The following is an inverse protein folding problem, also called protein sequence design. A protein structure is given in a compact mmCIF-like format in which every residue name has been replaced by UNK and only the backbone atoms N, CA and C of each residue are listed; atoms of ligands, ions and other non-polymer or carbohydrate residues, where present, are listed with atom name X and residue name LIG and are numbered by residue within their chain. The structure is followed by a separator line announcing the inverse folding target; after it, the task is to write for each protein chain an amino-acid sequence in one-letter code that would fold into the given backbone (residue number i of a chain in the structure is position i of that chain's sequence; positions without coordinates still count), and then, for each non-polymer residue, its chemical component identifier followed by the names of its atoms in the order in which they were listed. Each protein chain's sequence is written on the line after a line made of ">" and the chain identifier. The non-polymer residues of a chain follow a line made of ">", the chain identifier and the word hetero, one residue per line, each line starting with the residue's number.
data_IF_184033825459
#
_entry.id   IF_184033825459
#
_cell.length_a   1.000
_cell.length_b   1.000
_cell.length_c   1.000
_cell.angle_alpha   90.00
_cell.angle_beta   90.00
_cell.angle_gamma   90.00
#
_symmetry.space_group_name_H-M   'P 1'
#
loop_
_entity.id
_entity.type
_entity.pdbx_description
1 polymer ?
#
# COMPACT_ATOMS: atom_id res chain seq x y z
N UNK A 1 35.25 -47.11 50.51
CA UNK A 1 33.98 -46.94 49.15
C UNK A 1 34.14 -45.85 48.59
N UNK A 2 34.75 -45.23 47.67
CA UNK A 2 34.67 -44.01 46.99
C UNK A 2 33.40 -43.48 46.62
N UNK A 3 32.50 -42.82 46.45
CA UNK A 3 31.93 -42.61 45.57
C UNK A 3 31.75 -40.74 45.19
N UNK A 4 32.40 -40.75 43.61
CA UNK A 4 33.00 -39.67 43.06
C UNK A 4 31.23 -39.32 41.85
N UNK A 5 31.16 -37.97 42.79
CA UNK A 5 29.94 -37.43 42.35
C UNK A 5 30.40 -36.62 40.51
N UNK A 6 29.87 -36.68 39.38
CA UNK A 6 29.60 -36.50 38.24
C UNK A 6 29.09 -34.87 38.37
N UNK A 7 29.35 -33.92 38.78
CA UNK A 7 28.74 -33.03 37.79
C UNK A 7 28.77 -32.26 36.84
N UNK A 8 27.69 -32.84 36.41
CA UNK A 8 27.29 -32.51 34.62
C UNK A 8 26.52 -31.26 34.48
N UNK A 9 27.11 -30.22 34.58
CA UNK A 9 27.06 -28.71 34.23
C UNK A 9 26.10 -28.57 32.32
N UNK A 10 24.74 -28.58 32.58
CA UNK A 10 24.14 -28.66 31.67
C UNK A 10 24.13 -27.08 30.90
N UNK A 11 24.85 -26.67 30.32
CA UNK A 11 24.59 -25.00 29.77
C UNK A 11 23.62 -24.93 28.65
N UNK A 12 22.31 -24.68 29.42
CA UNK A 12 21.18 -24.14 28.94
C UNK A 12 21.63 -22.66 27.73
N UNK A 13 21.34 -23.21 26.85
CA UNK A 13 22.40 -22.18 25.20
C UNK A 13 20.81 -21.82 25.27
N UNK A 14 20.34 -20.41 25.67
CA UNK A 14 19.51 -19.80 25.11
C UNK A 14 19.46 -18.77 23.92
N UNK A 15 19.16 -19.55 22.87
CA UNK A 15 18.88 -19.18 21.45
C UNK A 15 17.89 -18.35 21.46
N UNK A 16 18.19 -17.16 21.80
CA UNK A 16 17.30 -15.89 21.78
C UNK A 16 17.18 -15.08 20.67
N UNK A 17 16.10 -15.93 19.64
CA UNK A 17 15.79 -15.60 18.44
C UNK A 17 14.63 -13.98 18.67
N UNK A 18 15.92 -12.83 18.47
CA UNK A 18 15.66 -11.96 17.85
C UNK A 18 14.69 -12.01 17.17
N UNK A 19 12.97 -11.57 17.76
CA UNK A 19 12.11 -11.54 17.06
C UNK A 19 12.08 -10.42 16.14
N UNK A 20 12.69 -10.16 14.49
CA UNK A 20 12.61 -8.65 14.39
C UNK A 20 11.38 -8.19 14.58
N UNK A 21 11.59 -7.09 14.73
CA UNK A 21 10.48 -5.51 15.10
C UNK A 21 10.14 -5.39 13.64
N UNK A 22 7.97 -5.85 13.70
CA UNK A 22 7.87 -5.51 12.42
C UNK A 22 7.60 -4.54 11.80
N UNK A 23 7.78 -4.94 10.60
CA UNK A 23 7.61 -3.48 9.63
C UNK A 23 6.23 -2.50 9.65
N UNK A 24 6.66 -1.19 10.56
CA UNK A 24 5.52 -0.17 10.23
C UNK A 24 4.83 0.98 9.10
N UNK A 25 4.02 0.56 8.86
CA UNK A 25 3.33 1.47 7.83
C UNK A 25 2.16 1.97 8.05
N UNK A 26 1.93 3.04 8.08
CA UNK A 26 0.50 4.25 7.87
C UNK A 26 0.10 4.71 6.45
N UNK A 27 -0.71 4.55 6.10
CA UNK A 27 -1.45 4.99 4.65
C UNK A 27 -2.22 6.47 5.04
N UNK A 28 -1.97 7.08 4.37
CA UNK A 28 -3.30 8.66 4.73
C UNK A 28 -3.97 8.77 3.45
N UNK A 29 -4.88 7.87 3.46
CA UNK A 29 -5.76 7.73 2.19
C UNK A 29 -7.12 7.71 2.03
N UNK A 30 -7.97 6.55 1.50
CA UNK A 30 -9.15 6.07 1.49
C UNK A 30 -9.41 4.85 0.83
N UNK A 31 -10.26 4.55 -0.16
CA UNK A 31 -10.39 3.34 -0.05
C UNK A 31 -10.07 2.46 -1.38
N UNK A 32 -8.70 3.59 -2.19
CA UNK A 32 -7.86 2.85 -2.63
C UNK A 32 -6.77 2.52 -2.13
N UNK A 33 -5.84 3.13 -0.52
CA UNK A 33 -5.60 2.24 0.09
C UNK A 33 -6.05 0.99 0.61
N UNK A 34 -7.30 1.52 1.03
CA UNK A 34 -8.14 -0.08 1.50
C UNK A 34 -7.57 -1.07 0.36
N UNK A 35 -7.91 -0.95 -0.63
CA UNK A 35 -8.27 -1.78 -1.31
C UNK A 35 -6.44 -2.48 -1.90
N UNK A 36 -5.44 -1.55 -1.58
CA UNK A 36 -4.00 -2.33 -1.61
C UNK A 36 -3.28 -3.16 0.06
N UNK A 37 -3.94 -2.57 1.15
CA UNK A 37 -2.76 -2.68 2.33
C UNK A 37 -4.19 -3.62 3.30
N UNK A 38 -5.40 -3.26 3.11
CA UNK A 38 -6.29 -3.74 4.20
C UNK A 38 -6.44 -5.45 4.17
N UNK A 39 -6.39 -6.01 3.09
CA UNK A 39 -6.10 -7.81 2.91
C UNK A 39 -5.02 -8.24 2.06
N UNK A 40 -5.04 -9.16 2.04
CA UNK A 40 -2.98 -10.18 1.43
C UNK A 40 -1.88 -9.77 1.97
N UNK A 41 -1.76 -8.53 2.36
CA UNK A 41 -0.17 -7.67 2.54
C UNK A 41 0.01 -8.40 3.76
N UNK A 42 -0.49 -8.30 4.95
CA UNK A 42 -0.28 -8.98 6.15
C UNK A 42 0.43 -10.28 6.01
N UNK A 43 -0.86 -11.09 5.37
CA UNK A 43 -0.56 -12.66 4.80
C UNK A 43 0.91 -12.76 3.89
N UNK A 44 0.84 -11.99 3.07
CA UNK A 44 2.15 -12.03 1.66
C UNK A 44 3.46 -11.38 2.53
N UNK A 45 3.55 -10.45 3.67
CA UNK A 45 4.89 -10.75 4.65
C UNK A 45 4.99 -12.16 5.08
N UNK A 46 3.65 -12.25 6.22
CA UNK A 46 3.75 -13.32 6.92
C UNK A 46 4.71 -15.06 5.94
N UNK A 47 3.79 -14.94 4.96
CA UNK A 47 4.38 -15.95 3.88
C UNK A 47 5.68 -16.00 3.65
N UNK A 48 6.53 -14.57 3.68
CA UNK A 48 8.24 -14.63 3.26
C UNK A 48 8.41 -14.54 4.87
N UNK A 49 8.05 -15.12 5.92
CA UNK A 49 8.56 -15.13 7.33
C UNK A 49 8.93 -13.32 7.99
N UNK A 50 7.91 -11.85 7.44
CA UNK A 50 7.98 -11.34 7.66
C UNK A 50 6.55 -10.89 8.56
N UNK A 51 6.87 -10.09 9.56
CA UNK A 51 5.65 -8.83 10.26
C UNK A 51 5.78 -7.62 9.64
N UNK A 52 4.59 -7.20 9.90
CA UNK A 52 4.14 -6.20 9.98
C UNK A 52 2.98 -5.70 10.28
N UNK A 53 2.86 -4.72 11.05
CA UNK A 53 1.90 -3.41 11.64
C UNK A 53 1.36 -2.40 9.87
N UNK A 54 -0.09 -2.88 9.79
CA UNK A 54 -0.58 -1.34 9.01
C UNK A 54 -1.56 -0.63 9.66
N UNK A 55 -1.19 0.36 9.34
CA UNK A 55 -2.76 1.48 9.50
C UNK A 55 -2.91 2.09 8.21
N UNK A 56 -4.46 2.65 8.18
CA UNK A 56 -5.36 3.14 7.09
C UNK A 56 -6.02 4.34 7.70
N UNK A 57 -5.68 5.76 7.64
CA UNK A 57 -6.43 6.82 7.86
C UNK A 57 -7.21 6.67 6.69
N UNK A 58 -8.84 6.45 6.95
CA UNK A 58 -9.76 5.97 6.04
C UNK A 58 -10.84 6.91 6.00
N UNK A 59 -10.58 8.54 4.92
CA UNK A 59 -12.21 9.10 4.83
C UNK A 59 -12.67 8.79 3.19
N UNK A 60 -13.69 8.11 2.85
CA UNK A 60 -13.88 8.28 1.63
C UNK A 60 -13.93 8.90 0.62
N UNK A 61 -13.18 8.67 -0.15
CA UNK A 61 -12.75 9.88 -1.51
C UNK A 61 -12.07 10.62 -1.08
N UNK A 62 -11.23 10.61 -0.05
CA UNK A 62 -10.28 11.74 0.45
C UNK A 62 -9.15 11.85 -0.74
N UNK A 63 -9.11 13.58 -0.79
CA UNK A 63 -7.99 14.24 -1.22
C UNK A 63 -6.90 14.80 -0.41
N UNK A 64 -5.95 15.03 -0.96
CA UNK A 64 -4.84 15.83 -0.50
C UNK A 64 -5.02 17.00 0.22
N UNK A 65 -5.74 18.18 -0.46
CA UNK A 65 -6.51 19.08 0.62
C UNK A 65 -7.59 18.71 1.62
N UNK A 66 -8.41 17.67 1.37
CA UNK A 66 -8.97 17.60 2.57
C UNK A 66 -8.74 16.74 3.61
N UNK A 67 -7.17 16.27 3.73
CA UNK A 67 -6.45 15.59 4.65
C UNK A 67 -5.81 17.05 5.25
N UNK A 68 -5.26 17.81 4.64
CA UNK A 68 -4.97 19.19 5.17
C UNK A 68 -5.88 19.92 5.66
N UNK A 69 -6.94 19.95 5.46
CA UNK A 69 -8.52 20.64 6.27
C UNK A 69 -8.46 20.01 7.68
N UNK A 70 -8.83 18.87 7.34
CA UNK A 70 -9.04 17.59 8.69
C UNK A 70 -7.52 18.21 9.56
N UNK A 71 -5.93 18.09 8.88
CA UNK A 71 -4.98 18.51 9.83
C UNK A 71 -5.01 20.30 10.81
N UNK A 72 -5.71 20.70 9.76
CA UNK A 72 -5.67 22.38 10.18
C UNK A 72 -6.49 22.20 11.08
N UNK A 73 -7.71 21.53 11.63
CA UNK A 73 -8.88 21.29 12.26
C UNK A 73 -8.48 20.64 13.36
N UNK A 74 -7.44 19.69 13.68
CA UNK A 74 -7.15 18.42 14.19
C UNK A 74 -8.67 17.49 13.92
N UNK A 75 -9.08 17.55 13.08
CA UNK A 75 -10.56 16.69 12.88
C UNK A 75 -10.59 15.45 13.07
N UNK A 76 -11.60 14.85 14.30
CA UNK A 76 -11.79 13.49 14.50
C UNK A 76 -13.00 12.56 13.51
N UNK A 77 -12.23 12.93 12.11
CA UNK A 77 -12.83 12.90 10.96
C UNK A 77 -12.87 11.10 10.21
N UNK A 78 -11.28 10.38 10.71
CA UNK A 78 -11.15 9.29 9.63
C UNK A 78 -12.02 8.12 10.39
N UNK A 79 -11.87 6.97 10.05
CA UNK A 79 -12.13 5.92 10.28
C UNK A 79 -10.47 5.37 10.44
N UNK A 80 -9.89 4.86 11.49
CA UNK A 80 -8.32 4.11 11.82
C UNK A 80 -8.70 2.59 12.10
N UNK A 81 -8.35 1.98 10.83
CA UNK A 81 -7.88 0.88 10.74
C UNK A 81 -6.55 0.29 10.82
N UNK A 82 -6.10 -0.81 12.17
CA UNK A 82 -4.96 -1.22 12.16
C UNK A 82 -4.79 -2.81 11.95
N UNK A 83 -4.59 -3.05 11.23
CA UNK A 83 -4.10 -4.64 11.19
C UNK A 83 -2.69 -5.02 12.19
N UNK A 84 -2.78 -6.09 12.86
CA UNK A 84 -1.44 -6.38 13.82
C UNK A 84 -1.93 -7.73 14.33
N UNK A 85 -0.61 -9.09 14.11
CA UNK A 85 -1.16 -9.88 13.97
C UNK A 85 -2.40 -10.43 13.09
N UNK A 86 -2.23 -10.03 12.13
CA UNK A 86 -3.31 -10.42 11.21
C UNK A 86 -4.85 -10.12 11.32
N UNK A 87 -4.84 -9.16 12.28
CA UNK A 87 -6.59 -9.25 12.85
C UNK A 87 -6.59 -7.41 12.80
N UNK A 88 -7.71 -7.10 11.95
CA UNK A 88 -8.24 -5.66 12.05
C UNK A 88 -8.75 -5.29 13.17
N UNK A 89 -8.55 -3.77 13.87
CA UNK A 89 -9.38 -3.28 14.73
C UNK A 89 -9.32 -1.72 13.59
N UNK A 90 -11.29 -1.10 13.90
CA UNK A 90 -11.36 0.04 13.32
C UNK A 90 -11.73 0.84 14.55
N UNK A 91 -11.18 1.95 14.58
CA UNK A 91 -12.04 3.32 15.29
C UNK A 91 -12.22 4.24 14.53
N UNK A 92 -13.68 4.68 15.04
CA UNK A 92 -14.68 5.47 14.04
C UNK A 92 -13.99 7.34 14.65
N UNK A 93 -13.98 8.03 14.11
CA UNK A 93 -13.66 9.58 14.64
C UNK A 93 -12.16 9.77 15.15
N UNK A 94 -11.72 9.12 14.50
CA UNK A 94 -9.85 9.11 14.97
C UNK A 94 -9.46 10.36 14.35
N UNK A 95 -8.37 11.12 14.77
CA UNK A 95 -7.65 12.12 14.17
C UNK A 95 -6.41 11.62 13.73
N UNK A 96 -5.89 12.32 12.31
CA UNK A 96 -4.78 12.08 12.22
C UNK A 96 -3.43 12.40 13.40
N UNK A 97 -3.69 13.56 14.02
CA UNK A 97 -2.49 13.88 14.52
C UNK A 97 -2.86 12.44 15.67
N UNK A 98 -3.37 11.93 16.07
CA UNK A 98 -3.12 10.54 16.75
C UNK A 98 -2.39 9.45 16.17
N UNK A 99 -2.74 9.23 15.13
CA UNK A 99 -3.00 8.13 14.43
C UNK A 99 -0.88 8.15 13.86
N UNK A 100 -0.69 9.19 14.00
CA UNK A 100 0.85 9.62 13.07
C UNK A 100 2.00 9.35 14.74
N UNK A 101 1.16 9.39 16.01
CA UNK A 101 2.12 8.78 16.62
C UNK A 101 1.54 7.74 17.58
N UNK A 102 0.81 6.90 16.67
CA UNK A 102 0.23 5.52 17.29
C UNK A 102 1.52 4.51 17.21
N UNK A 103 2.02 4.50 16.49
CA UNK A 103 3.78 3.81 15.99
C UNK A 103 4.67 4.58 16.13
N UNK A 104 6.00 3.58 15.99
CA UNK A 104 7.19 4.73 15.17
C UNK A 104 7.44 3.74 13.91
N UNK A 105 6.51 4.82 13.06
CA UNK A 105 5.86 4.41 12.04
C UNK A 105 7.38 4.50 10.55
N UNK A 106 7.73 2.96 9.85
CA UNK A 106 9.11 3.13 9.08
C UNK A 106 8.52 3.69 8.34
N UNK A 107 7.17 3.88 7.51
CA UNK A 107 6.54 4.19 6.24
C UNK A 107 5.21 5.08 6.57
N UNK A 108 4.74 6.19 6.36
CA UNK A 108 4.38 7.08 6.08
C UNK A 108 3.97 7.01 4.02
N UNK A 109 2.38 6.42 3.89
CA UNK A 109 2.09 6.80 2.70
C UNK A 109 1.22 7.66 2.59
N UNK A 110 1.27 8.46 1.28
CA UNK A 110 0.33 9.47 0.69
C UNK A 110 -0.01 9.24 -0.58
N UNK A 111 -1.45 9.41 -0.93
CA UNK A 111 -1.98 9.54 -1.81
C UNK A 111 -2.82 10.33 -2.51
N UNK A 112 -3.12 10.71 -4.03
CA UNK A 112 -4.71 11.96 -4.84
C UNK A 112 -5.72 10.87 -4.43
N UNK A 113 -6.85 11.38 -4.55
CA UNK A 113 -8.06 10.38 -4.81
C UNK A 113 -7.91 10.09 -6.25
N UNK A 114 -8.61 8.75 -6.56
CA UNK A 114 -8.79 8.48 -7.82
C UNK A 114 -9.35 9.27 -9.06
N UNK A 115 -10.17 10.86 -8.97
CA UNK A 115 -10.22 11.37 -9.95
C UNK A 115 -9.50 12.50 -10.26
N UNK A 116 -9.10 12.74 -9.29
CA UNK A 116 -7.78 13.32 -9.49
C UNK A 116 -6.34 13.28 -10.03
N UNK A 117 -5.94 11.86 -9.85
CA UNK A 117 -4.74 11.43 -9.70
C UNK A 117 -4.24 11.76 -10.56
N UNK A 118 -4.39 11.82 -11.67
CA UNK A 118 -4.17 12.57 -13.34
C UNK A 118 -4.16 13.83 -13.40
N UNK A 119 -4.37 14.53 -12.89
CA UNK A 119 -4.66 16.30 -12.70
C UNK A 119 -3.60 16.78 -11.81
N UNK A 120 -2.35 17.29 -12.73
CA UNK A 120 -1.31 17.74 -12.14
C UNK A 120 -1.47 18.96 -10.87
N UNK A 121 -2.50 19.88 -11.50
CA UNK A 121 -2.65 21.22 -10.31
C UNK A 121 -3.05 20.50 -8.76
N UNK A 122 -3.61 19.32 -9.09
CA UNK A 122 -4.41 18.36 -7.93
C UNK A 122 -3.30 18.64 -6.80
N UNK A 123 -2.07 18.45 -7.37
CA UNK A 123 -0.89 18.09 -6.51
C UNK A 123 -0.10 19.41 -6.09
N UNK A 124 -0.45 20.32 -6.02
CA UNK A 124 -0.02 21.69 -5.62
C UNK A 124 0.37 21.52 -4.11
N UNK A 125 -0.85 21.19 -3.42
CA UNK A 125 -0.64 21.18 -1.42
C UNK A 125 0.32 19.74 -1.52
N UNK A 126 0.74 19.23 -2.30
CA UNK A 126 1.13 17.60 -1.72
C UNK A 126 2.53 18.31 -0.94
N UNK A 127 3.33 19.13 -1.13
CA UNK A 127 4.63 19.84 -0.38
C UNK A 127 3.98 19.82 0.96
N UNK A 128 2.83 20.13 1.68
CA UNK A 128 2.01 20.95 2.87
C UNK A 128 1.73 19.64 3.41
N UNK A 129 1.42 18.52 3.05
CA UNK A 129 0.97 17.38 3.73
C UNK A 129 2.44 16.60 3.67
N UNK A 130 3.50 16.62 3.23
CA UNK A 130 4.85 15.90 3.29
C UNK A 130 5.52 16.56 4.61
N UNK A 131 5.66 18.17 4.24
CA UNK A 131 5.86 18.72 6.01
C UNK A 131 5.26 18.52 7.01
N UNK A 132 4.14 18.66 6.89
CA UNK A 132 3.32 17.49 8.37
C UNK A 132 3.79 16.37 8.63
N UNK A 133 3.59 15.44 7.52
CA UNK A 133 3.92 13.96 8.27
C UNK A 133 5.70 14.23 8.84
N UNK A 134 6.54 14.87 7.90
CA UNK A 134 8.40 15.03 8.37
C UNK A 134 8.19 15.73 9.98
N UNK A 135 7.09 16.33 10.25
CA UNK A 135 7.50 17.16 11.08
C UNK A 135 6.87 16.87 12.66
N UNK A 136 5.59 15.19 12.44
CA UNK A 136 4.99 14.66 13.14
C UNK A 136 5.32 12.73 13.49
N UNK A 137 6.43 12.68 12.15
CA UNK A 137 6.66 11.50 12.57
C UNK A 137 8.19 11.81 11.69
N UNK A 138 9.31 12.33 12.04
CA UNK A 138 10.63 12.62 11.65
C UNK A 138 11.52 11.28 10.87
N UNK A 139 10.95 10.21 11.58
CA UNK A 139 11.51 8.98 11.70
C UNK A 139 10.99 8.28 10.59
N UNK A 140 9.86 8.35 9.86
CA UNK A 140 9.48 7.99 9.00
C UNK A 140 9.61 7.99 7.85
N UNK A 141 9.68 7.35 6.81
CA UNK A 141 9.89 7.48 5.52
C UNK A 141 8.66 7.93 4.57
N UNK A 142 8.76 9.08 3.86
CA UNK A 142 7.71 9.14 2.87
C UNK A 142 7.66 8.09 1.93
N UNK A 143 6.62 7.47 1.22
CA UNK A 143 6.57 6.91 0.30
C UNK A 143 5.10 7.45 -0.33
N UNK A 144 4.85 7.33 -2.00
CA UNK A 144 3.67 7.58 -2.56
C UNK A 144 3.15 6.30 -3.02
N UNK A 145 1.95 6.01 -3.21
CA UNK A 145 1.22 5.49 -3.60
C UNK A 145 0.21 5.76 -4.90
N UNK A 146 0.85 5.47 -5.73
CA UNK A 146 0.94 5.05 -7.37
C UNK A 146 -0.51 4.35 -7.61
N UNK A 147 -2.20 4.89 -7.48
CA UNK A 147 -2.92 4.86 -8.11
C UNK A 147 -3.29 3.84 -9.49
N UNK A 148 -4.22 3.23 -9.56
CA UNK A 148 -4.59 2.91 -11.22
C UNK A 148 -5.45 3.49 -11.69
N UNK A 149 -5.81 3.46 -12.89
CA UNK A 149 -6.83 4.05 -13.98
C UNK A 149 -8.18 3.15 -13.18
N UNK A 150 -9.51 3.86 -14.00
CA UNK A 150 -11.03 3.24 -13.67
C UNK A 150 -10.75 2.17 -15.04
N UNK A 151 -11.44 0.97 -15.02
CA UNK A 151 -12.21 -0.19 -15.83
C UNK A 151 -12.73 1.05 -17.36
N UNK A 152 -12.25 0.48 -18.35
CA UNK A 152 -12.88 0.87 -19.98
C UNK A 152 -14.53 1.12 -19.84
N UNK A 153 -15.29 0.43 -19.15
CA UNK A 153 -16.45 0.56 -19.17
C UNK A 153 -16.98 1.51 -17.79
N UNK A 154 -15.92 1.81 -16.73
CA UNK A 154 -16.34 2.97 -15.81
C UNK A 154 -17.76 4.14 -16.04
N UNK A 155 -18.39 4.26 -15.28
CA UNK A 155 -19.50 5.13 -15.34
C UNK A 155 -19.08 6.22 -14.43
N UNK A 156 -17.92 5.91 -13.67
CA UNK A 156 -17.41 7.08 -12.93
C UNK A 156 -17.24 8.67 -13.33
N UNK A 157 -18.22 9.71 -12.33
CA UNK A 157 -18.27 10.86 -12.32
C UNK A 157 -17.41 11.63 -13.25
N UNK A 158 -15.72 11.20 -12.65
CA UNK A 158 -14.43 11.55 -12.91
C UNK A 158 -13.95 11.51 -14.49
N UNK A 159 -14.51 9.91 -14.69
CA UNK A 159 -13.43 9.18 -16.10
C UNK A 159 -13.82 10.40 -16.99
N UNK A 160 -14.87 11.25 -17.62
CA UNK A 160 -14.65 12.24 -18.62
C UNK A 160 -13.74 13.45 -18.89
N UNK A 161 -13.03 13.74 -17.49
CA UNK A 161 -12.00 13.88 -17.71
C UNK A 161 -10.59 13.50 -17.97
N UNK A 162 -10.79 12.46 -18.53
CA UNK A 162 -10.11 12.04 -18.96
C UNK A 162 -10.39 10.82 -20.58
N UNK A 163 -11.27 11.62 -20.87
CA UNK A 163 -12.32 11.17 -22.11
C UNK A 163 -12.94 9.88 -21.66
N UNK A 164 -13.36 9.31 -20.61
CA UNK A 164 -13.49 8.26 -20.56
C UNK A 164 -12.70 6.80 -21.05
N UNK A 165 -11.22 7.48 -20.92
CA UNK A 165 -9.96 6.52 -21.55
C UNK A 165 -9.11 6.46 -20.39
N UNK A 166 -9.58 4.62 -20.75
CA UNK A 166 -8.60 3.83 -19.44
C UNK A 166 -6.82 4.77 -19.46
N UNK A 167 -6.34 4.30 -21.05
CA UNK A 167 -5.18 4.32 -20.96
C UNK A 167 -4.66 5.87 -21.09
N UNK A 168 -4.99 6.77 -21.52
CA UNK A 168 -5.13 8.31 -21.06
C UNK A 168 -4.96 8.12 -19.59
N UNK A 169 -6.11 8.09 -18.54
CA UNK A 169 -6.01 8.24 -17.78
C UNK A 169 -4.80 7.72 -16.75
N UNK A 170 -4.38 6.44 -17.17
CA UNK A 170 -3.40 5.94 -16.85
C UNK A 170 -1.99 6.68 -16.80
N UNK A 171 -1.89 6.90 -18.12
CA UNK A 171 -0.63 8.04 -19.27
C UNK A 171 -0.98 9.18 -18.21
N UNK A 172 -1.80 10.14 -17.54
CA UNK A 172 -2.19 10.87 -17.03
C UNK A 172 -1.49 10.66 -15.34
N UNK A 173 -1.79 9.69 -14.60
CA UNK A 173 -1.50 9.61 -13.28
C UNK A 173 -0.21 9.16 -13.67
N UNK A 174 0.74 8.52 -14.52
CA UNK A 174 1.81 8.75 -14.32
C UNK A 174 2.75 9.62 -14.45
N UNK A 175 2.22 10.71 -15.75
CA UNK A 175 2.75 12.09 -15.35
C UNK A 175 2.63 12.45 -13.86
N UNK A 176 1.64 13.18 -13.97
CA UNK A 176 1.04 14.10 -12.43
C UNK A 176 1.86 13.54 -11.31
N UNK A 177 1.46 12.65 -10.80
CA UNK A 177 2.35 12.00 -9.86
C UNK A 177 3.84 11.94 -9.98
N UNK A 178 4.54 11.77 -11.26
CA UNK A 178 5.21 11.81 -11.00
C UNK A 178 6.27 12.68 -11.27
N UNK A 179 5.59 13.76 -11.59
CA UNK A 179 6.06 15.01 -11.52
C UNK A 179 5.98 15.13 -10.25
N UNK A 180 5.14 15.33 -9.53
CA UNK A 180 4.68 15.92 -7.75
C UNK A 180 5.55 15.06 -6.97
N UNK A 181 5.31 13.53 -6.99
CA UNK A 181 6.75 13.10 -6.25
C UNK A 181 8.34 13.29 -6.35
N UNK A 182 8.65 13.63 -7.95
CA UNK A 182 9.72 14.65 -7.54
C UNK A 182 9.90 16.04 -7.09
N UNK A 183 8.83 16.70 -7.43
CA UNK A 183 8.84 18.14 -6.85
C UNK A 183 9.13 17.89 -5.34
N UNK A 184 8.32 17.50 -4.68
CA UNK A 184 8.30 17.51 -2.84
C UNK A 184 9.24 16.27 -1.93
N UNK A 185 10.54 15.83 -3.31
CA UNK A 185 11.78 14.78 -2.86
C UNK A 185 10.99 13.54 -1.94
N UNK A 186 9.92 12.85 -2.66
CA UNK A 186 9.79 11.30 -2.51
C UNK A 186 10.27 10.84 -3.34
N UNK A 187 11.64 9.60 -2.44
CA UNK A 187 11.79 8.72 -3.19
C UNK A 187 11.46 7.55 -4.01
N UNK A 188 10.54 6.98 -2.74
CA UNK A 188 9.74 5.77 -2.68
C UNK A 188 8.44 5.89 -3.55
N UNK A 189 8.13 5.69 -4.43
CA UNK A 189 6.67 4.89 -5.13
C UNK A 189 6.54 3.43 -5.16
N UNK A 190 4.89 3.40 -4.41
CA UNK A 190 4.64 1.87 -4.57
C UNK A 190 3.44 2.13 -6.28
N UNK A 191 4.08 1.74 -7.24
CA UNK A 191 3.74 1.41 -8.33
C UNK A 191 2.32 0.39 -8.63
N UNK A 192 1.12 0.72 -7.67
CA UNK A 192 0.23 -0.14 -8.23
C UNK A 192 -0.68 -0.28 -9.23
N UNK A 193 -0.85 1.30 -9.33
CA UNK A 193 -1.15 1.75 -10.87
C UNK A 193 -0.67 0.95 -12.17
N UNK A 194 0.75 1.00 -12.17
CA UNK A 194 1.48 0.49 -12.87
C UNK A 194 1.47 -1.61 -13.02
N UNK A 195 0.97 -1.73 -11.81
CA UNK A 195 1.15 -3.39 -11.53
C UNK A 195 -0.22 -3.88 -11.97
N UNK A 196 -1.68 -3.22 -11.78
CA UNK A 196 -2.80 -3.10 -12.93
C UNK A 196 -2.61 -3.06 -14.01
N UNK A 197 -2.18 -2.16 -14.58
CA UNK A 197 -2.41 -2.13 -15.96
C UNK A 197 -1.01 -2.96 -16.82
N UNK A 198 -0.05 -3.72 -16.31
CA UNK A 198 0.45 -4.73 -16.83
C UNK A 198 -0.64 -6.30 -16.76
N UNK A 199 -1.25 -6.22 -15.32
CA UNK A 199 -2.04 -7.50 -15.22
C UNK A 199 -3.30 -7.08 -16.05
N UNK A 200 -4.17 -6.11 -16.99
CA UNK A 200 -4.68 -6.04 -17.51
C UNK A 200 -4.61 -6.43 -19.10
N UNK A 201 -3.13 -6.83 -19.15
CA UNK A 201 -2.61 -6.99 -20.61
C UNK A 201 -2.11 -8.19 -20.59
N UNK A 202 -3.17 -8.96 -19.77
CA UNK A 202 -2.80 -10.61 -19.53
C UNK A 202 -4.41 -11.07 -18.99
N UNK A 203 -4.08 -12.46 -19.05
CA UNK A 203 -5.52 -13.15 -18.57
C UNK A 203 -6.23 -12.88 -17.25
N UNK A 204 -5.74 -12.04 -16.37
CA UNK A 204 -6.25 -11.86 -15.31
C UNK A 204 -7.05 -10.55 -15.42
N UNK A 205 -7.12 -9.70 -16.46
CA UNK A 205 -8.34 -8.89 -17.18
C UNK A 205 -9.30 -9.43 -17.14
N UNK A 206 -10.02 -10.86 -17.53
CA UNK A 206 -11.05 -11.43 -17.00
C UNK A 206 -11.47 -11.60 -15.15
N UNK A 207 -10.40 -10.64 -14.54
CA UNK A 207 -11.79 -10.95 -13.36
C UNK A 207 -11.91 -9.67 -12.75
N UNK A 208 -13.70 -9.47 -12.23
CA UNK A 208 -14.32 -8.18 -12.45
C UNK A 208 -14.50 -7.62 -13.39
N UNK A 209 -14.79 -6.45 -13.61
CA UNK A 209 -14.88 -5.92 -14.88
C UNK A 209 -13.61 -4.71 -14.66
N UNK A 210 -12.67 -5.52 -15.35
CA UNK A 210 -11.43 -5.06 -15.51
C UNK A 210 -10.51 -4.65 -14.59
N UNK A 211 -10.43 -5.91 -13.52
CA UNK A 211 -9.64 -6.04 -12.11
C UNK A 211 -10.55 -4.87 -11.37
N UNK A 212 -11.52 -4.70 -11.53
CA UNK A 212 -12.08 -3.70 -10.67
C UNK A 212 -13.53 -4.46 -10.52
N UNK A 213 -14.04 -3.73 -9.40
CA UNK A 213 -15.49 -5.01 -8.92
C UNK A 213 -17.06 -3.82 -9.49
N UNK A 214 -16.88 -2.07 -9.34
CA UNK A 214 -17.51 -1.22 -9.64
C UNK A 214 -17.16 -0.31 -10.50
N UNK A 215 -15.85 -0.61 -11.56
CA UNK A 215 -15.66 0.11 -12.88
C UNK A 215 -14.27 0.55 -11.99
N UNK A 216 -14.02 0.81 -11.02
CA UNK A 216 -13.07 1.83 -10.23
C UNK A 216 -12.02 0.90 -8.72
N UNK A 217 -12.20 1.17 -7.88
CA UNK A 217 -11.98 -0.04 -7.05
C UNK A 217 -11.94 -1.71 -7.46
N UNK A 218 -10.63 -2.00 -7.08
CA UNK A 218 -10.21 -3.17 -7.52
C UNK A 218 -10.98 -4.70 -6.70
N UNK A 219 -11.18 -5.20 -7.86
CA UNK A 219 -12.53 -6.47 -7.75
C UNK A 219 -11.39 -7.19 -6.15
N UNK A 220 -12.00 -7.96 -5.47
CA UNK A 220 -11.64 -8.41 -4.35
C UNK A 220 -11.02 -9.67 -4.44
N UNK A 221 -10.39 -10.19 -5.79
CA UNK A 221 -9.69 -11.38 -6.19
C UNK A 221 -8.43 -10.55 -6.43
N UNK A 222 -8.42 -10.96 -7.87
CA UNK A 222 -7.00 -10.43 -8.68
C UNK A 222 -6.64 -8.98 -8.24
N UNK A 223 -6.97 -7.87 -8.45
CA UNK A 223 -6.50 -6.62 -7.94
C UNK A 223 -6.45 -6.65 -6.99
N UNK A 224 -7.30 -7.15 -5.87
CA UNK A 224 -6.82 -6.36 -4.63
C UNK A 224 -5.11 -7.09 -4.01
N UNK A 225 -5.11 -8.63 -4.71
CA UNK A 225 -4.33 -8.64 -4.39
C UNK A 225 -2.74 -8.79 -5.26
N UNK A 226 -2.59 -7.96 -5.94
CA UNK A 226 -1.68 -7.54 -6.85
C UNK A 226 -1.48 -6.42 -6.22
N UNK A 227 -2.32 -5.17 -5.82
CA UNK A 227 -1.78 -4.23 -5.37
C UNK A 227 -0.75 -4.40 -4.04
N UNK A 228 -1.66 -5.58 -3.04
CA UNK A 228 -0.71 -6.02 -1.75
C UNK A 228 0.49 -6.35 -1.76
N UNK A 229 0.59 -7.19 -3.39
CA UNK A 229 2.00 -7.86 -4.11
C UNK A 229 2.85 -6.60 -4.11
N UNK A 230 2.55 -5.60 -4.94
CA UNK A 230 3.03 -4.28 -5.29
C UNK A 230 3.98 -3.68 -3.87
N UNK A 231 2.86 -3.38 -3.16
CA UNK A 231 2.77 -2.76 -1.86
C UNK A 231 4.25 -3.90 -0.74
N UNK A 232 3.99 -5.32 -0.67
CA UNK A 232 5.08 -5.84 -0.36
C UNK A 232 5.99 -5.64 -0.82
N UNK A 233 6.66 -5.98 -2.55
CA UNK A 233 7.94 -5.68 -2.96
C UNK A 233 8.58 -4.58 -2.67
N UNK A 234 7.60 -3.33 -2.67
CA UNK A 234 7.90 -2.11 -2.67
C UNK A 234 8.74 -1.64 -1.08
N UNK A 235 8.39 -2.33 -0.44
CA UNK A 235 8.40 -2.25 1.16
C UNK A 235 9.52 -2.85 1.97
N UNK A 236 9.73 -4.00 1.44
CA UNK A 236 11.00 -5.24 2.03
C UNK A 236 11.83 -5.46 0.50
N UNK A 237 11.76 -4.83 -0.24
CA UNK A 237 12.70 -4.89 -1.77
C UNK A 237 13.15 -6.00 -1.70
N UNK A 238 11.84 -7.10 -1.24
CA UNK A 238 12.03 -8.91 -1.69
C UNK A 238 10.99 -8.84 -2.97
N UNK A 239 11.24 -9.57 -3.94
CA UNK A 239 10.33 -10.29 -5.07
C UNK A 239 9.21 -10.61 -4.67
N UNK A 240 8.16 -10.73 -4.59
CA UNK A 240 7.11 -11.55 -4.22
C UNK A 240 6.73 -12.59 -5.20
N UNK A 241 7.46 -12.70 -6.14
CA UNK A 241 7.69 -13.75 -7.02
C UNK A 241 7.97 -15.29 -6.72
N UNK A 242 6.82 -16.21 -6.62
CA UNK A 242 7.66 -17.41 -5.64
C UNK A 242 7.31 -17.21 -3.82
N UNK A 243 6.45 -16.17 -3.88
CA UNK A 243 5.68 -16.18 -2.50
C UNK A 243 4.77 -17.13 -2.18
N UNK A 244 4.25 -17.45 -1.13
CA UNK A 244 3.83 -19.46 -1.04
C UNK A 244 2.33 -18.77 -1.09
N UNK A 245 1.95 -17.60 -0.28
CA UNK A 245 0.12 -17.09 0.03
C UNK A 245 -0.26 -17.36 -0.91
N UNK A 246 -1.59 -17.76 -0.83
CA UNK A 246 -2.38 -18.16 -2.23
C UNK A 246 -3.90 -17.52 -2.01
N UNK A 247 -4.65 -16.87 -2.27
CA UNK A 247 -5.84 -16.47 -1.49
C UNK A 247 -6.78 -17.46 -2.43
N UNK A 248 -7.94 -17.59 -1.92
CA UNK A 248 -8.84 -19.21 -2.11
C UNK A 248 -9.32 -18.64 -3.42
N UNK A 249 -9.28 -17.34 -4.01
CA UNK A 249 -9.87 -16.77 -5.16
C UNK A 249 -8.76 -17.02 -6.01
N UNK A 250 -7.55 -17.48 -6.07
CA UNK A 250 -6.67 -17.65 -7.16
C UNK A 250 -6.30 -18.80 -7.56
N UNK A 251 -5.91 -19.33 -8.66
CA UNK A 251 -5.32 -20.69 -8.79
C UNK A 251 -3.88 -20.16 -8.95
N UNK A 252 -3.03 -21.43 -8.97
CA UNK A 252 -1.68 -21.44 -9.21
C UNK A 252 -0.88 -20.22 -9.91
N UNK A 253 -1.92 -20.56 -11.36
CA UNK A 253 -1.42 -20.09 -12.81
C UNK A 253 -1.20 -18.75 -12.67
N UNK A 254 -3.14 -17.92 -12.26
CA UNK A 254 -3.26 -17.10 -11.85
C UNK A 254 -2.68 -16.22 -10.97
N UNK A 255 -2.23 -16.62 -9.71
CA UNK A 255 -1.23 -15.85 -8.60
C UNK A 255 0.13 -16.06 -9.05
N UNK A 256 0.68 -16.74 -10.06
CA UNK A 256 1.97 -16.83 -10.48
C UNK A 256 1.98 -15.73 -11.32
N UNK A 257 0.95 -15.30 -12.14
CA UNK A 257 0.78 -14.07 -13.26
C UNK A 257 0.48 -12.46 -12.75
N UNK A 258 -0.14 -13.11 -11.48
CA UNK A 258 -0.66 -11.76 -10.51
C UNK A 258 1.02 -11.14 -10.19
N UNK A 259 1.56 -11.82 -9.46
CA UNK A 259 3.15 -12.15 -8.59
C UNK A 259 4.35 -11.42 -9.99
N UNK A 260 4.16 -11.51 -10.98
CA UNK A 260 4.88 -11.20 -12.16
C UNK A 260 4.54 -9.61 -12.35
N UNK A 261 3.36 -9.22 -12.54
CA UNK A 261 2.77 -8.16 -13.22
C UNK A 261 3.23 -7.20 -11.96
N UNK A 262 3.12 -7.73 -10.34
CA UNK A 262 3.66 -7.20 -9.27
C UNK A 262 5.27 -6.40 -9.22
N UNK A 263 6.07 -7.63 -9.40
CA UNK A 263 7.14 -8.05 -9.55
C UNK A 263 7.30 -6.78 -10.90
N UNK A 264 7.17 -7.07 -11.84
CA UNK A 264 7.29 -5.96 -13.49
C UNK A 264 7.19 -4.29 -13.06
N UNK A 265 6.35 -4.45 -12.32
CA UNK A 265 6.03 -2.63 -11.75
C UNK A 265 6.83 -2.50 -10.78
N UNK A 266 7.21 -2.77 -9.81
CA UNK A 266 8.26 -2.54 -8.95
C UNK A 266 9.58 -2.40 -9.76
N UNK A 267 10.34 -3.41 -10.44
CA UNK A 267 11.00 -3.56 -11.23
C UNK A 267 11.44 -2.19 -12.14
N UNK A 268 9.96 -1.84 -13.34
CA UNK A 268 10.13 -1.00 -13.77
C UNK A 268 10.11 0.88 -13.30
N UNK A 269 9.77 0.72 -11.71
CA UNK A 269 9.68 2.04 -11.43
C UNK A 269 11.35 2.25 -10.50
N UNK A 270 11.89 1.43 -10.22
CA UNK A 270 12.91 1.85 -10.03
C UNK A 270 13.98 2.26 -10.99
N UNK A 271 13.77 1.79 -12.35
CA UNK A 271 14.27 2.06 -13.75
C UNK A 271 14.59 3.79 -14.06
N UNK A 272 13.14 4.26 -13.45
CA UNK A 272 12.90 6.07 -14.00
C UNK A 272 12.99 6.47 -12.94
N UNK A 273 14.07 6.34 -11.90
CA UNK A 273 14.82 7.07 -10.85
C UNK A 273 15.95 7.70 -11.19
#
# INVERSE_FOLDING_TARGET
>A
MKRLFFLISLALITLSASAQEPLKVLAIGNSFSEDAIEQNLYEIAAAAGKDIVIGNMYIGGCTIDKHLECIAGDKAAYRYRKIVGGKTQEVYNYKLSDAIKDEAWDYVSVQQASGYSGLPDSYARLGELCEWVRANAPQATIIFHQTWAYSRTSNHQHFPWYDRNQKKMFASILSASGEAVKAVGISIVVPSGRAIQLARSTALDAFGDDLTRDGFHLDRKAGRYIAAATWFETLYGKSVVGNKYCPESLNAKQLRLAQKCAHRAVRQQRRVR
#
